data_IF_774326283488
#
_entry.id   IF_774326283488
#
_cell.length_a   1.000
_cell.length_b   1.000
_cell.length_c   1.000
_cell.angle_alpha   90.00
_cell.angle_beta   90.00
_cell.angle_gamma   90.00
#
_symmetry.space_group_name_H-M   'P 1'
#
loop_
_entity.id
_entity.type
_entity.pdbx_description
1 polymer ?
#
# COMPACT_ATOMS: atom_id res chain seq x y z
N UNK A 1 -7.75 3.18 10.21
CA UNK A 1 -8.43 3.31 8.54
C UNK A 1 -9.43 1.89 8.52
N UNK A 2 -9.13 0.78 8.06
CA UNK A 2 -10.03 -0.28 8.16
C UNK A 2 -11.24 -0.19 8.30
N UNK A 3 -11.51 0.28 9.19
CA UNK A 3 -13.20 0.62 10.01
C UNK A 3 -13.82 1.33 9.50
N UNK A 4 -13.52 2.29 8.53
CA UNK A 4 -13.82 3.54 7.99
C UNK A 4 -14.29 3.35 6.78
N UNK A 5 -13.13 3.35 6.18
CA UNK A 5 -12.92 2.46 4.78
C UNK A 5 -14.03 1.89 4.49
N UNK A 6 -13.99 0.39 5.23
CA UNK A 6 -14.40 -0.39 4.95
C UNK A 6 -14.35 -1.57 3.72
N UNK A 7 -13.09 -1.83 3.35
CA UNK A 7 -12.83 -2.39 2.11
C UNK A 7 -13.54 -4.16 2.18
N UNK A 8 -13.39 -4.44 0.89
CA UNK A 8 -13.87 -5.20 0.40
C UNK A 8 -12.53 -6.80 0.82
N UNK A 9 -11.76 -6.28 0.31
CA UNK A 9 -10.64 -7.19 0.17
C UNK A 9 -9.21 -6.27 0.46
N UNK A 10 -8.33 -7.29 0.80
CA UNK A 10 -6.63 -6.37 0.60
C UNK A 10 -6.07 -6.90 -0.28
N UNK A 11 -5.08 -5.99 -0.82
CA UNK A 11 -3.86 -6.44 -1.70
C UNK A 11 -2.54 -5.91 -1.16
N UNK A 12 -2.02 -6.68 -1.29
CA UNK A 12 -0.28 -6.50 -0.06
C UNK A 12 0.47 -6.47 -1.48
N UNK A 13 1.59 -6.08 -2.11
CA UNK A 13 2.77 -5.96 -2.95
C UNK A 13 3.94 -6.18 -2.14
N UNK A 14 4.83 -7.30 -1.81
CA UNK A 14 6.00 -7.34 -0.91
C UNK A 14 5.50 -8.13 0.31
N UNK A 15 5.20 -9.47 0.01
CA UNK A 15 4.96 -10.37 1.53
C UNK A 15 5.89 -10.24 2.29
N UNK A 16 7.15 -10.13 1.77
CA UNK A 16 8.66 -10.39 2.58
C UNK A 16 8.41 -11.90 3.24
N UNK A 17 8.61 -11.94 4.39
CA UNK A 17 8.47 -12.79 5.47
C UNK A 17 7.05 -13.00 6.31
N UNK A 18 6.17 -12.03 5.80
CA UNK A 18 4.59 -11.84 5.89
C UNK A 18 4.04 -11.64 7.47
N UNK A 19 4.96 -10.96 8.22
CA UNK A 19 4.35 -10.15 9.49
C UNK A 19 3.24 -8.92 8.83
N UNK A 20 3.00 -8.12 7.96
CA UNK A 20 2.44 -7.54 7.54
C UNK A 20 1.09 -8.12 7.04
N UNK A 21 1.29 -9.22 6.43
CA UNK A 21 0.14 -10.28 6.04
C UNK A 21 -0.48 -10.78 7.62
N UNK A 22 0.30 -11.54 7.99
CA UNK A 22 -0.17 -12.34 8.92
C UNK A 22 -0.90 -11.23 10.43
N UNK A 23 -0.61 -9.50 10.03
CA UNK A 23 -1.32 -8.40 11.17
C UNK A 23 -2.67 -8.38 10.60
N UNK A 24 -2.43 -8.04 8.85
CA UNK A 24 -3.86 -7.75 8.23
C UNK A 24 -4.60 -9.17 8.14
N UNK A 25 -4.26 -10.48 8.37
CA UNK A 25 -5.17 -11.34 8.57
C UNK A 25 -6.19 -11.77 9.53
N UNK A 26 -5.03 -10.82 10.52
CA UNK A 26 -5.64 -11.36 11.88
C UNK A 26 -6.81 -10.37 12.67
N UNK A 27 -6.24 -9.17 12.11
CA UNK A 27 -7.18 -8.23 12.36
C UNK A 27 -8.45 -7.34 11.37
N UNK A 28 -8.63 -8.17 10.53
CA UNK A 28 -9.65 -7.78 9.14
C UNK A 28 -10.55 -8.90 8.58
N UNK A 29 -10.02 -10.78 8.72
CA UNK A 29 -11.34 -11.38 8.54
C UNK A 29 -11.22 -11.34 6.81
N UNK A 30 -11.02 -9.89 6.33
CA UNK A 30 -10.96 -9.89 4.66
C UNK A 30 -10.24 -10.90 4.13
N UNK A 31 -10.58 -11.70 2.58
CA UNK A 31 -10.13 -11.88 1.76
C UNK A 31 -8.56 -10.95 1.22
N UNK A 32 -7.06 -11.53 1.11
CA UNK A 32 -5.91 -11.07 1.23
C UNK A 32 -5.30 -11.53 0.20
N UNK A 33 -4.69 -11.02 -1.01
CA UNK A 33 -4.10 -11.38 -1.97
C UNK A 33 -2.30 -10.44 -2.01
N UNK A 34 -1.82 -10.99 -1.92
CA UNK A 34 -0.37 -10.80 -1.22
C UNK A 34 0.98 -11.40 -2.19
N UNK A 35 1.72 -10.79 -2.68
CA UNK A 35 2.82 -11.32 -3.71
C UNK A 35 4.26 -10.99 -2.61
N UNK A 36 4.98 -11.99 -3.91
CA UNK A 36 6.08 -11.88 -3.34
C UNK A 36 7.09 -12.97 -4.26
N UNK A 37 8.04 -12.01 -4.99
CA UNK A 37 9.08 -12.63 -5.97
C UNK A 37 9.77 -13.28 -5.52
N UNK A 38 10.66 -13.62 -4.53
CA UNK A 38 11.96 -13.79 -3.79
C UNK A 38 10.96 -15.73 -3.58
N UNK A 39 10.86 -16.47 -4.33
CA UNK A 39 10.43 -17.83 -3.34
C UNK A 39 10.77 -18.53 -2.16
N UNK A 40 11.54 -18.03 -1.67
CA UNK A 40 12.59 -18.03 -0.17
C UNK A 40 11.42 -17.73 0.65
N UNK A 41 11.59 -16.27 0.37
CA UNK A 41 10.02 -15.35 1.02
C UNK A 41 8.88 -15.64 0.95
N UNK A 42 8.18 -16.09 -0.24
CA UNK A 42 6.99 -16.73 -0.44
C UNK A 42 7.01 -17.89 0.00
N UNK A 43 7.70 -18.86 0.40
CA UNK A 43 7.90 -20.17 0.94
C UNK A 43 7.50 -19.50 2.47
N UNK A 44 8.75 -18.25 3.13
CA UNK A 44 8.33 -18.78 4.49
C UNK A 44 7.14 -18.09 4.86
N UNK A 45 7.12 -16.89 3.83
CA UNK A 45 5.34 -16.18 4.54
C UNK A 45 4.31 -16.97 4.43
N UNK A 46 4.45 -17.76 3.25
CA UNK A 46 3.06 -19.16 3.78
C UNK A 46 3.66 -20.04 4.93
N UNK A 47 4.27 -20.47 5.23
CA UNK A 47 4.27 -21.32 6.25
C UNK A 47 3.74 -20.47 7.61
N UNK A 48 4.67 -19.26 7.94
CA UNK A 48 4.25 -17.77 8.56
C UNK A 48 2.68 -18.39 9.12
N UNK A 49 2.14 -17.90 7.70
CA UNK A 49 0.47 -17.36 7.63
C UNK A 49 -0.57 -18.98 7.25
N UNK A 50 0.19 -19.89 7.69
CA UNK A 50 -0.64 -21.27 7.09
C UNK A 50 -1.72 -21.38 8.10
N UNK A 51 -2.09 -20.27 9.24
CA UNK A 51 -2.99 -20.76 9.95
C UNK A 51 -4.32 -19.92 9.69
N UNK A 52 -4.20 -19.07 8.48
CA UNK A 52 -4.77 -18.33 8.23
C UNK A 52 -5.90 -18.88 6.68
N UNK A 53 -6.87 -18.80 6.73
CA UNK A 53 -7.48 -19.49 5.17
C UNK A 53 -8.19 -17.79 4.28
N UNK A 54 -8.10 -17.12 4.60
CA UNK A 54 -8.37 -15.93 3.81
C UNK A 54 -7.23 -14.63 3.24
N UNK A 55 -6.20 -15.79 3.15
CA UNK A 55 -4.69 -15.39 2.39
C UNK A 55 -4.86 -16.16 0.93
N UNK A 56 -4.63 -15.30 -0.08
CA UNK A 56 -3.85 -16.06 -1.36
C UNK A 56 -2.89 -14.83 -1.65
N UNK A 57 -1.83 -16.36 -1.80
CA UNK A 57 -0.11 -16.40 -2.02
C UNK A 57 0.32 -16.07 -3.05
N UNK A 58 0.83 -15.44 -4.13
CA UNK A 58 1.06 -15.20 -5.59
C UNK A 58 2.56 -14.90 -5.46
N UNK A 59 3.33 -15.95 -5.92
CA UNK A 59 4.58 -16.46 -6.36
C UNK A 59 5.06 -15.62 -7.81
N UNK A 60 4.96 -13.99 -7.56
CA UNK A 60 5.16 -13.49 -8.60
C UNK A 60 5.43 -12.17 -8.61
N UNK A 61 5.69 -11.13 -9.47
CA UNK A 61 5.94 -9.57 -9.01
C UNK A 61 4.39 -8.72 -9.06
N UNK A 62 4.90 -7.68 -8.43
CA UNK A 62 3.48 -6.95 -8.25
C UNK A 62 2.31 -6.27 -9.46
N UNK A 63 2.92 -6.18 -10.56
CA UNK A 63 2.40 -5.72 -11.66
C UNK A 63 1.56 -6.83 -12.13
N UNK A 64 2.57 -8.03 -12.15
CA UNK A 64 1.74 -9.38 -12.99
C UNK A 64 0.47 -9.36 -11.79
N UNK A 65 0.65 -9.93 -10.77
CA UNK A 65 -0.53 -9.86 -9.47
C UNK A 65 -1.63 -9.12 -10.01
N UNK A 66 -1.25 -7.74 -9.60
CA UNK A 66 -2.40 -6.16 -10.07
C UNK A 66 -3.06 -6.98 -11.55
N UNK A 67 -2.31 -6.97 -12.21
CA UNK A 67 -2.85 -7.12 -13.75
C UNK A 67 -4.08 -8.57 -14.14
N UNK A 68 -3.11 -9.47 -13.09
CA UNK A 68 -4.33 -10.72 -13.20
C UNK A 68 -5.62 -10.71 -12.19
N UNK A 69 -5.39 -9.71 -11.51
CA UNK A 69 -6.84 -9.54 -10.06
C UNK A 69 -7.45 -8.69 -10.27
N UNK A 70 -7.20 -8.03 -11.31
CA UNK A 70 -8.21 -6.53 -11.97
C UNK A 70 -9.64 -6.88 -12.12
N UNK A 71 -9.67 -8.29 -13.16
CA UNK A 71 -11.19 -8.33 -13.39
C UNK A 71 -11.92 -8.82 -12.23
N UNK A 72 -11.13 -9.45 -11.20
CA UNK A 72 -12.02 -9.78 -10.05
C UNK A 72 -12.68 -8.56 -8.79
N UNK A 73 -11.26 -7.96 -9.12
CA UNK A 73 -11.43 -6.69 -7.83
C UNK A 73 -12.14 -5.43 -8.37
N UNK A 74 -12.39 -5.23 -9.80
CA UNK A 74 -13.33 -3.95 -10.31
C UNK A 74 -14.12 -3.12 -9.76
N UNK A 75 -14.93 -4.01 -9.40
CA UNK A 75 -16.42 -3.71 -8.52
C UNK A 75 -16.53 -3.27 -7.21
N UNK A 76 -15.17 -3.54 -6.35
CA UNK A 76 -14.79 -3.68 -4.84
C UNK A 76 -14.31 -2.61 -4.61
N UNK A 77 -14.60 -2.05 -3.08
CA UNK A 77 -13.36 -1.22 -2.53
C UNK A 77 -12.31 -1.92 -2.14
N UNK A 78 -11.20 -1.50 -2.47
CA UNK A 78 -9.62 -2.22 -1.82
C UNK A 78 -9.10 -1.48 -1.49
N UNK A 79 -8.54 -2.13 -0.49
CA UNK A 79 -7.08 -1.45 0.30
C UNK A 79 -5.92 -2.44 0.04
N UNK A 80 -5.09 -1.24 -0.76
CA UNK A 80 -4.01 -1.55 -1.18
C UNK A 80 -2.84 -1.52 -0.30
N UNK A 81 -2.33 -1.72 0.41
CA UNK A 81 -0.37 -1.75 0.84
C UNK A 81 0.69 -1.99 -0.33
N UNK A 82 1.81 -0.81 -0.73
CA UNK A 82 2.27 -0.99 -1.63
C UNK A 82 3.85 -1.07 -0.83
N UNK A 83 4.23 -2.05 -0.49
CA UNK A 83 5.34 -2.23 -0.11
C UNK A 83 6.86 -3.40 -0.80
N UNK A 84 6.67 -3.64 -2.22
CA UNK A 84 6.89 -4.32 -3.40
C UNK A 84 8.65 -3.41 -3.83
N UNK A 85 9.15 -2.34 -3.52
CA UNK A 85 10.14 -1.37 -3.45
C UNK A 85 11.23 -2.12 -3.13
N UNK A 86 12.26 -2.89 -3.88
CA UNK A 86 13.07 -3.61 -3.52
C UNK A 86 14.36 -2.80 -4.59
N UNK A 87 15.92 -2.62 -4.20
CA UNK A 87 17.00 -1.86 -4.66
C UNK A 87 16.95 -1.89 -6.13
N UNK A 88 16.63 -3.20 -7.15
CA UNK A 88 16.92 -2.68 -8.60
C UNK A 88 15.27 -2.78 -9.10
N UNK A 89 14.24 -2.54 -7.87
CA UNK A 89 13.19 -2.19 -9.20
C UNK A 89 12.46 -2.27 -8.10
N UNK A 90 11.27 -0.46 -8.56
CA UNK A 90 10.63 0.26 -8.34
C UNK A 90 9.71 0.42 -8.51
N UNK A 91 8.74 -0.56 -8.35
CA UNK A 91 7.49 -1.02 -9.39
C UNK A 91 6.59 0.14 -8.83
N UNK A 92 6.45 1.07 -8.37
CA UNK A 92 5.52 1.44 -7.80
C UNK A 92 4.38 2.37 -8.28
N UNK A 93 4.94 3.24 -9.20
CA UNK A 93 4.62 3.45 -10.46
C UNK A 93 3.56 2.80 -10.96
N UNK A 94 4.15 1.48 -11.42
CA UNK A 94 3.22 0.99 -12.38
C UNK A 94 1.91 0.21 -11.64
N UNK A 95 2.33 -0.02 -10.54
CA UNK A 95 1.38 -0.06 -9.47
C UNK A 95 0.44 0.87 -9.68
N UNK A 96 0.46 2.05 -9.48
CA UNK A 96 -0.38 3.17 -8.82
C UNK A 96 -1.54 3.10 -10.19
N UNK A 97 -0.77 3.42 -11.48
CA UNK A 97 -1.57 3.62 -12.58
C UNK A 97 -2.01 2.08 -13.10
N UNK A 98 -1.58 1.16 -12.79
CA UNK A 98 -2.84 -0.15 -13.25
C UNK A 98 -3.83 -0.67 -11.68
N UNK A 99 -3.44 -0.15 -10.19
CA UNK A 99 -4.85 0.79 -9.89
C UNK A 99 -5.54 1.19 -10.47
N UNK A 100 -5.31 2.20 -10.53
CA UNK A 100 -6.30 3.86 -10.92
C UNK A 100 -7.19 3.75 -12.12
N UNK A 101 -6.17 2.15 -13.22
CA UNK A 101 -6.79 2.41 -14.03
C UNK A 101 -7.68 0.91 -14.23
N UNK A 102 -7.89 0.31 -13.40
CA UNK A 102 -8.73 -0.97 -13.12
C UNK A 102 -9.50 -1.04 -11.56
N UNK A 103 -9.51 0.22 -10.77
CA UNK A 103 -10.21 0.23 -9.58
C UNK A 103 -10.52 1.84 -9.70
N UNK A 104 -12.15 1.35 -9.23
CA UNK A 104 -13.09 2.29 -9.06
C UNK A 104 -12.95 3.55 -7.48
N UNK A 105 -12.77 2.27 -6.61
CA UNK A 105 -12.71 2.40 -5.39
C UNK A 105 -11.24 1.74 -4.59
N UNK A 106 -10.49 2.66 -4.23
CA UNK A 106 -9.65 2.18 -3.69
C UNK A 106 -9.16 2.92 -2.47
N UNK A 107 -8.11 2.54 -1.84
CA UNK A 107 -7.29 3.69 -0.53
C UNK A 107 -5.77 3.00 -0.75
N UNK A 108 -4.77 3.24 -1.39
CA UNK A 108 -3.51 2.64 -1.82
C UNK A 108 -2.62 3.34 -0.66
N UNK A 109 -2.30 2.63 0.55
CA UNK A 109 -0.85 2.64 1.89
C UNK A 109 0.39 2.64 0.67
N UNK A 110 1.36 3.65 1.08
CA UNK A 110 2.73 3.44 0.64
C UNK A 110 3.37 3.42 1.78
N UNK A 111 4.11 2.48 2.38
CA UNK A 111 5.22 2.07 3.06
C UNK A 111 6.44 2.65 2.68
N UNK A 112 7.09 3.12 3.82
CA UNK A 112 8.84 3.81 3.59
C UNK A 112 8.52 5.32 2.59
N UNK A 113 7.23 6.09 2.87
CA UNK A 113 7.26 7.22 2.29
C UNK A 113 7.41 8.32 2.88
N UNK A 114 8.39 9.32 1.92
CA UNK A 114 8.78 10.79 2.91
C UNK A 114 7.69 11.61 3.39
N UNK A 115 7.47 11.90 4.70
CA UNK A 115 6.85 12.96 4.75
C UNK A 115 7.18 14.27 4.76
N UNK A 116 6.83 14.87 4.08
CA UNK A 116 7.63 16.21 3.72
C UNK A 116 8.33 17.21 4.74
N UNK A 117 6.90 17.32 5.27
CA UNK A 117 6.95 18.00 7.04
C UNK A 117 7.28 17.61 8.19
N UNK A 118 7.86 16.38 8.01
CA UNK A 118 7.84 15.68 9.53
C UNK A 118 9.54 14.58 9.12
N UNK A 119 10.55 15.80 9.14
CA UNK A 119 11.76 14.57 9.27
C UNK A 119 12.07 13.56 10.31
N UNK A 120 11.19 13.87 11.16
CA UNK A 120 11.60 12.48 11.97
C UNK A 120 11.07 10.90 11.67
N UNK A 121 10.38 11.01 10.92
CA UNK A 121 9.83 9.77 9.80
C UNK A 121 10.94 9.18 9.23
N UNK A 122 11.63 7.97 8.88
CA UNK A 122 12.34 7.37 7.71
C UNK A 122 11.50 7.15 6.62
N UNK A 123 12.68 7.13 5.70
CA UNK A 123 11.66 6.50 4.35
C UNK A 123 12.72 6.45 3.41
N UNK A 124 12.34 5.39 2.68
CA UNK A 124 13.36 4.88 1.82
C UNK A 124 13.80 5.77 0.49
N UNK A 125 15.52 5.71 0.17
CA UNK A 125 15.66 6.26 -1.27
C UNK A 125 17.05 5.81 -1.30
N UNK A 126 16.41 5.26 -2.68
CA UNK A 126 17.28 4.79 -3.74
C UNK A 126 18.07 4.94 -4.88
N UNK A 127 18.48 6.28 -4.06
CA UNK A 127 20.00 7.39 -4.91
C UNK A 127 19.49 7.82 -5.91
N UNK A 128 19.73 7.12 -6.98
CA UNK A 128 19.73 7.79 -8.77
C UNK A 128 18.24 7.22 -9.09
N UNK A 129 18.07 6.35 -8.58
CA UNK A 129 17.16 5.42 -8.98
C UNK A 129 15.25 6.04 -8.37
N UNK A 130 15.35 6.65 -7.73
CA UNK A 130 14.23 7.52 -6.30
C UNK A 130 14.73 7.93 -4.84
N UNK A 131 13.89 8.91 -4.83
CA UNK A 131 13.64 8.77 -2.99
C UNK A 131 12.04 8.38 -3.31
N UNK A 132 11.62 7.89 -2.25
CA UNK A 132 9.86 7.36 -1.66
C UNK A 132 9.55 8.73 -1.76
N UNK A 133 8.90 9.42 -2.01
CA UNK A 133 8.44 11.04 -2.40
C UNK A 133 7.50 11.33 -3.06
N UNK A 134 6.65 12.82 -2.96
CA UNK A 134 5.43 13.12 -3.45
C UNK A 134 6.38 13.82 -5.08
N UNK A 135 7.76 14.01 -5.27
CA UNK A 135 8.48 14.21 -6.56
C UNK A 135 8.46 12.89 -7.42
N UNK A 136 8.65 11.80 -6.46
CA UNK A 136 8.78 10.77 -7.44
C UNK A 136 7.55 10.37 -8.08
N UNK A 137 6.28 10.42 -7.80
CA UNK A 137 4.90 10.22 -8.56
C UNK A 137 4.13 11.80 -8.72
N UNK A 138 5.11 12.51 -8.77
CA UNK A 138 4.43 14.22 -9.33
C UNK A 138 3.32 13.78 -10.64
N UNK A 139 4.27 13.30 -11.29
CA UNK A 139 3.71 13.15 -12.98
C UNK A 139 2.12 12.18 -13.16
N UNK A 140 1.91 11.06 -11.81
CA UNK A 140 1.07 10.56 -11.43
C UNK A 140 0.19 11.33 -11.20
N UNK A 141 0.09 11.96 -10.29
CA UNK A 141 -0.52 13.00 -8.98
C UNK A 141 -1.48 13.67 -10.06
N UNK A 142 -0.56 14.46 -10.61
CA UNK A 142 -1.00 15.42 -11.88
C UNK A 142 -2.13 15.03 -13.04
N UNK A 143 -1.40 13.99 -13.96
CA UNK A 143 -1.88 13.34 -14.67
C UNK A 143 -3.37 12.15 -14.49
N UNK A 144 -3.48 11.88 -12.91
CA UNK A 144 -4.71 11.10 -12.35
C UNK A 144 -5.91 12.13 -11.47
N UNK A 145 -5.14 13.65 -10.87
CA UNK A 145 -5.70 14.06 -9.96
C UNK A 145 -5.87 13.34 -8.46
N UNK A 146 -4.89 12.52 -8.12
CA UNK A 146 -4.24 11.75 -7.15
C UNK A 146 -4.79 12.55 -5.77
N UNK A 147 -5.65 12.33 -4.95
CA UNK A 147 -5.66 13.05 -4.04
C UNK A 147 -4.91 12.23 -2.42
N UNK A 148 -3.91 12.70 -2.07
CA UNK A 148 -3.14 12.48 -0.71
C UNK A 148 -3.54 12.88 0.30
N UNK A 149 -2.96 12.01 1.31
CA UNK A 149 -3.07 12.04 2.71
C UNK A 149 -1.48 11.68 3.78
N UNK A 150 -1.51 12.17 4.56
CA UNK A 150 -0.14 11.54 5.36
C UNK A 150 -0.75 11.69 6.62
N UNK A 151 0.08 10.45 7.61
CA UNK A 151 -0.35 10.75 8.77
C UNK A 151 -0.11 11.99 9.85
N UNK A 152 -1.77 12.31 10.15
CA UNK A 152 -1.84 13.08 11.38
C UNK A 152 -0.88 13.43 12.62
N UNK A 153 -0.68 11.98 12.92
CA UNK A 153 0.31 11.95 14.07
C UNK A 153 1.52 12.18 13.56
N UNK A 154 2.51 12.79 14.73
CA UNK A 154 3.84 13.09 14.57
C UNK A 154 4.68 12.46 14.79
N UNK A 155 5.59 11.89 14.19
CA UNK A 155 6.59 11.46 14.66
C UNK A 155 7.44 11.34 16.03
N UNK A 156 7.23 12.62 16.57
CA UNK A 156 7.60 12.60 17.78
C UNK A 156 6.68 11.79 19.02
N UNK A 157 5.35 11.79 18.84
CA UNK A 157 4.17 11.09 19.52
C UNK A 157 4.20 9.73 18.79
N UNK A 158 5.08 9.03 17.83
CA UNK A 158 4.94 8.14 16.86
C UNK A 158 5.62 6.97 18.17
N UNK A 159 4.77 5.67 18.34
CA UNK A 159 5.27 4.77 19.43
C UNK A 159 5.82 3.28 18.94
N UNK A 160 5.73 2.92 17.59
CA UNK A 160 6.11 1.84 16.87
C UNK A 160 7.14 2.39 16.12
N UNK A 161 7.66 1.80 14.80
CA UNK A 161 9.07 1.76 14.16
C UNK A 161 8.63 2.97 13.03
N UNK A 162 9.47 4.52 13.37
CA UNK A 162 9.01 5.88 12.90
C UNK A 162 9.30 5.69 11.54
N UNK A 163 8.78 5.02 10.49
CA UNK A 163 8.72 5.02 9.20
C UNK A 163 6.97 5.99 8.26
N UNK A 164 7.88 6.40 7.59
CA UNK A 164 6.97 6.90 6.64
C UNK A 164 5.87 6.67 5.65
N UNK A 165 4.66 7.06 5.91
CA UNK A 165 3.69 6.78 4.81
C UNK A 165 2.97 7.79 4.04
N UNK A 166 2.17 7.48 3.09
CA UNK A 166 1.55 8.24 2.19
C UNK A 166 0.59 7.39 2.06
N UNK A 167 -0.89 7.86 1.88
CA UNK A 167 -2.56 7.32 1.27
C UNK A 167 -2.52 7.91 0.15
N UNK A 168 -2.63 7.63 -1.31
CA UNK A 168 -3.36 7.61 -2.55
C UNK A 168 -4.93 7.26 -2.34
N UNK A 169 -5.69 7.65 -2.51
CA UNK A 169 -7.23 7.52 -2.47
C UNK A 169 -8.01 8.16 -3.98
N UNK A 170 -9.14 7.17 -4.33
CA UNK A 170 -9.77 7.75 -5.72
C UNK A 170 -11.06 9.04 -5.14
N UNK A 171 -11.40 9.50 -5.87
CA UNK A 171 -11.92 10.78 -5.52
C UNK A 171 -13.01 10.46 -4.89
N UNK A 172 -14.10 9.50 -5.48
CA UNK A 172 -15.02 9.01 -4.93
C UNK A 172 -15.17 8.77 -3.21
N UNK A 173 -13.48 8.05 -3.10
CA UNK A 173 -13.70 7.97 -1.18
C UNK A 173 -13.24 9.12 -0.55
N UNK A 174 -12.79 10.09 -1.64
CA UNK A 174 -12.03 11.09 -0.67
C UNK A 174 -12.79 11.74 0.95
N UNK A 175 -14.19 12.22 0.58
CA UNK A 175 -14.78 12.38 1.93
C UNK A 175 -15.06 11.27 2.97
N UNK A 176 -14.63 9.94 2.94
CA UNK A 176 -14.65 8.93 3.92
C UNK A 176 -13.23 8.91 4.11
N UNK A 177 -11.97 9.14 3.22
CA UNK A 177 -11.03 9.21 3.83
C UNK A 177 -10.82 10.36 4.58
N UNK A 178 -10.91 11.84 4.23
CA UNK A 178 -11.39 13.11 5.41
C UNK A 178 -12.15 12.53 6.79
N UNK A 179 -12.71 11.83 6.86
CA UNK A 179 -12.94 11.13 8.55
C UNK A 179 -12.07 10.42 9.25
N UNK A 180 -11.21 9.96 8.30
CA UNK A 180 -10.19 9.43 9.78
C UNK A 180 -9.40 10.31 10.21
N UNK A 181 -9.42 10.22 11.58
CA UNK A 181 -8.78 11.21 12.36
C UNK A 181 -7.25 11.49 12.28
N UNK A 182 -6.78 9.88 11.85
CA UNK A 182 -5.47 9.47 11.97
C UNK A 182 -4.67 10.08 10.74
N UNK A 183 -5.70 10.57 9.91
CA UNK A 183 -4.65 11.33 8.46
C UNK A 183 -4.90 12.70 7.99
N UNK A 184 -4.55 13.52 7.38
CA UNK A 184 -4.30 15.07 7.21
C UNK A 184 -4.37 14.97 5.48
N UNK A 185 -5.05 15.95 4.99
CA UNK A 185 -4.79 15.84 3.53
C UNK A 185 -3.35 16.71 3.27
N UNK A 186 -2.79 16.31 2.47
CA UNK A 186 -1.56 17.13 1.53
C UNK A 186 -2.35 18.25 0.97
N UNK A 187 -1.07 19.09 1.59
CA UNK A 187 -1.83 20.51 0.61
C UNK A 187 -0.70 21.08 -0.52
#
# INVERSE_FOLDING_TARGET
CLKIFKPDAIVETGTHTGETTAYMAKESNLPIHTCEIDKRYYSYAKLRCQNFDNINFYNNSSDIMLEDLRAQLKDKRIFYYLDAHFFDDLPLKREIEIIHNSSESYFIMIDDFQVLDDAGYGYDNYGKKGVLNINYIEDLVGKYDLQLFYPAIKSEAETGYKRGSIIITSLCEVSRVTEIGTLRKVK
#
